data_IF_942929574885
#
_entry.id   IF_942929574885
#
_cell.length_a   1.000
_cell.length_b   1.000
_cell.length_c   1.000
_cell.angle_alpha   90.00
_cell.angle_beta   90.00
_cell.angle_gamma   90.00
#
_symmetry.space_group_name_H-M   'P 1'
#
loop_
_entity.id
_entity.type
_entity.pdbx_description
1 polymer ?
#
# COMPACT_ATOMS: atom_id res chain seq x y z
N UNK A 1 -0.43 -12.48 -10.35
CA UNK A 1 -1.08 -11.50 -11.03
C UNK A 1 -1.21 -10.32 -11.23
N UNK A 2 -2.10 -9.35 -12.36
CA UNK A 2 -1.72 -7.99 -12.26
C UNK A 2 -1.64 -7.01 -10.89
N UNK A 3 -3.37 -7.67 -10.55
CA UNK A 3 -3.92 -6.72 -9.37
C UNK A 3 -3.15 -7.10 -8.05
N UNK A 4 -2.65 -8.14 -8.08
CA UNK A 4 -1.85 -8.22 -6.23
C UNK A 4 -0.18 -7.70 -6.45
N UNK A 5 0.27 -7.16 -7.76
CA UNK A 5 1.26 -6.07 -7.95
C UNK A 5 1.18 -4.94 -7.78
N UNK A 6 -0.53 -4.36 -8.28
CA UNK A 6 -0.53 -2.59 -8.37
C UNK A 6 -1.46 -2.71 -6.67
N UNK A 7 -1.17 -3.29 -5.87
CA UNK A 7 -1.79 -3.57 -4.38
C UNK A 7 -0.58 -3.79 -4.04
N UNK A 8 0.74 -4.05 -4.09
CA UNK A 8 1.74 -3.93 -3.10
C UNK A 8 2.57 -2.37 -3.20
N UNK A 9 2.56 -1.79 -3.94
CA UNK A 9 2.68 -0.73 -3.53
C UNK A 9 2.07 0.66 -2.82
N UNK A 10 0.23 0.33 -2.54
CA UNK A 10 -0.42 0.38 -1.62
C UNK A 10 0.02 0.48 -0.73
N UNK A 11 0.42 -1.00 -0.11
CA UNK A 11 0.35 -1.56 1.48
C UNK A 11 1.60 -0.73 1.53
N UNK A 12 2.81 -0.46 0.78
CA UNK A 12 3.92 0.01 1.32
C UNK A 12 3.73 1.39 1.84
N UNK A 13 3.50 1.97 1.29
CA UNK A 13 3.21 3.23 1.57
C UNK A 13 2.07 3.64 2.49
N UNK A 14 1.55 2.94 3.04
CA UNK A 14 0.13 2.84 3.71
C UNK A 14 0.74 1.95 5.52
N UNK A 15 1.88 1.11 5.07
CA UNK A 15 2.71 0.48 6.27
C UNK A 15 3.74 1.68 6.79
N UNK A 16 4.16 2.23 5.67
CA UNK A 16 5.19 3.40 5.82
C UNK A 16 4.72 4.57 6.58
N UNK A 17 3.57 5.18 6.46
CA UNK A 17 2.53 6.02 7.06
C UNK A 17 2.06 5.85 8.68
N UNK A 18 1.59 4.36 8.34
CA UNK A 18 1.41 4.05 9.83
C UNK A 18 2.94 4.28 10.90
N UNK A 19 3.65 3.52 10.39
CA UNK A 19 5.00 3.70 11.15
C UNK A 19 6.03 5.14 11.38
N UNK A 20 5.32 6.19 10.91
CA UNK A 20 5.67 7.73 10.44
C UNK A 20 4.79 8.55 11.53
N UNK A 21 3.50 7.58 11.79
CA UNK A 21 2.48 8.20 12.81
C UNK A 21 2.67 7.28 14.30
N UNK A 22 3.49 6.36 14.27
CA UNK A 22 3.55 5.79 15.92
C UNK A 22 2.00 4.97 15.86
N UNK A 23 1.84 4.52 14.72
CA UNK A 23 0.70 3.56 15.09
C UNK A 23 0.96 2.10 14.56
N UNK A 24 -0.71 1.59 15.20
CA UNK A 24 -0.71 -0.13 15.06
C UNK A 24 -1.87 -0.12 14.31
N UNK A 25 -2.22 -1.11 13.07
CA UNK A 25 -3.44 -1.95 12.65
C UNK A 25 -4.07 -2.76 13.08
N UNK A 26 -5.38 -2.94 13.61
CA UNK A 26 -5.79 -4.30 14.05
C UNK A 26 -7.11 -4.73 12.95
N UNK A 27 -7.27 -4.07 11.90
CA UNK A 27 -8.26 -4.79 10.76
C UNK A 27 -8.03 -3.75 9.64
N UNK A 28 -7.69 -4.71 8.97
CA UNK A 28 -7.73 -4.67 7.14
C UNK A 28 -8.48 -4.97 6.25
N UNK A 29 -8.85 -3.42 5.56
CA UNK A 29 -10.13 -3.61 4.47
C UNK A 29 -9.52 -3.74 3.19
N UNK A 30 -10.22 -4.99 2.45
CA UNK A 30 -9.67 -5.26 0.80
C UNK A 30 -10.98 -5.16 -0.15
N UNK A 31 -10.90 -4.43 -1.36
CA UNK A 31 -11.65 -4.33 -1.83
C UNK A 31 -11.40 -4.34 -3.20
N UNK A 32 -12.43 -4.96 -4.10
CA UNK A 32 -12.17 -5.23 -5.66
C UNK A 32 -13.23 -4.46 -6.54
N UNK A 33 -13.28 -3.70 -7.44
CA UNK A 33 -14.16 -3.62 -8.62
C UNK A 33 -13.94 -3.43 -9.55
N UNK A 34 -15.22 -3.53 -10.55
CA UNK A 34 -14.70 -3.63 -12.00
C UNK A 34 -14.98 -2.59 -12.36
N UNK A 35 -15.08 -1.70 -14.03
CA UNK A 35 -15.82 -0.44 -14.40
C UNK A 35 -16.96 -0.54 -14.32
N UNK A 36 -17.59 0.28 -13.41
CA UNK A 36 -19.28 0.44 -13.10
C UNK A 36 -19.85 1.56 -14.32
N UNK A 37 -19.08 1.74 -15.22
CA UNK A 37 -19.27 2.79 -16.58
C UNK A 37 -19.39 1.82 -18.01
N UNK A 38 -18.76 0.29 -17.58
CA UNK A 38 -19.22 -0.59 -18.98
C UNK A 38 -20.02 -1.75 -18.78
N UNK A 39 -21.11 -1.34 -18.90
CA UNK A 39 -22.29 -2.09 -19.19
C UNK A 39 -22.65 -3.27 -19.73
N UNK A 40 -21.12 -3.63 -21.07
CA UNK A 40 -20.90 -4.39 -21.71
C UNK A 40 -19.91 -5.48 -21.00
N UNK A 41 -20.01 -5.09 -19.85
CA UNK A 41 -18.93 -6.37 -19.17
C UNK A 41 -19.49 -7.01 -17.88
N UNK A 42 -19.56 -7.80 -17.21
CA UNK A 42 -20.18 -8.06 -16.15
C UNK A 42 -19.57 -7.42 -14.88
N UNK A 43 -20.41 -7.22 -14.19
CA UNK A 43 -20.25 -6.45 -12.91
C UNK A 43 -20.13 -7.33 -11.89
N UNK A 44 -18.76 -6.66 -10.75
CA UNK A 44 -17.97 -7.32 -9.48
C UNK A 44 -17.65 -6.33 -8.78
N UNK A 45 -18.16 -6.23 -7.55
CA UNK A 45 -17.93 -5.28 -6.81
C UNK A 45 -17.94 -6.56 -4.68
N UNK A 46 -16.69 -6.26 -4.27
CA UNK A 46 -16.81 -7.23 -3.73
C UNK A 46 -15.85 -6.35 -2.10
N UNK A 47 -15.87 -6.70 -1.18
CA UNK A 47 -15.14 -6.08 -0.13
C UNK A 47 -15.26 -6.70 1.43
N UNK A 48 -14.06 -7.03 1.95
CA UNK A 48 -13.41 -7.89 3.16
C UNK A 48 -12.85 -6.93 3.95
N UNK A 49 -13.28 -7.70 5.01
CA UNK A 49 -12.20 -6.60 6.35
C UNK A 49 -11.67 -8.33 7.09
N UNK A 50 -10.46 -8.16 7.18
CA UNK A 50 -9.05 -9.01 7.60
C UNK A 50 -9.32 -8.17 9.31
N UNK A 51 -9.61 -9.26 10.14
CA UNK A 51 -9.14 -8.91 11.59
C UNK A 51 -7.98 -9.65 12.03
N UNK A 52 -7.18 -8.95 12.25
CA UNK A 52 -6.16 -9.26 12.77
C UNK A 52 -5.56 -9.84 14.05
N UNK A 53 -4.92 -11.03 13.97
CA UNK A 53 -4.80 -11.31 15.77
C UNK A 53 -4.28 -10.75 16.62
N UNK A 54 -3.16 -9.63 16.06
CA UNK A 54 -2.33 -8.54 17.01
C UNK A 54 -2.53 -7.55 15.88
N UNK A 55 -1.91 -6.54 16.63
CA UNK A 55 -1.82 -5.41 16.01
C UNK A 55 -0.62 -5.36 15.45
N UNK A 56 -0.81 -4.67 14.21
CA UNK A 56 0.53 -4.52 13.46
C UNK A 56 0.44 -3.45 12.18
N UNK A 57 2.20 -3.12 12.52
CA UNK A 57 2.76 -1.88 11.88
C UNK A 57 3.71 -2.19 10.37
N UNK A 58 4.58 -3.24 10.54
CA UNK A 58 5.02 -3.93 9.63
C UNK A 58 4.78 -4.36 8.31
N UNK A 59 5.59 -4.09 7.24
CA UNK A 59 4.92 -4.09 5.75
C UNK A 59 4.70 -5.69 5.65
N UNK A 60 5.24 -6.74 5.55
CA UNK A 60 5.32 -7.61 5.29
C UNK A 60 3.72 -8.32 5.76
N UNK A 61 3.64 -8.56 7.09
CA UNK A 61 2.24 -9.12 8.01
C UNK A 61 1.03 -8.32 7.36
N UNK A 62 0.80 -7.04 6.71
CA UNK A 62 0.24 -6.02 6.20
C UNK A 62 0.09 -6.71 4.75
N UNK A 63 0.88 -6.86 4.41
CA UNK A 63 0.56 -7.43 2.95
C UNK A 63 0.27 -8.78 2.69
N UNK A 64 0.48 -9.89 3.66
CA UNK A 64 -0.18 -11.08 3.93
C UNK A 64 -1.49 -10.83 3.76
N UNK A 65 -1.95 -10.50 5.39
CA UNK A 65 -3.10 -10.05 5.33
C UNK A 65 -3.99 -9.72 4.38
N UNK A 66 -3.57 -8.57 3.62
CA UNK A 66 -4.34 -8.34 2.96
C UNK A 66 -4.32 -9.62 1.76
N UNK A 67 -3.24 -9.89 1.55
CA UNK A 67 -3.27 -10.96 0.09
C UNK A 67 -4.38 -12.09 0.26
N UNK A 68 -4.40 -12.21 1.96
CA UNK A 68 -5.88 -13.39 2.21
C UNK A 68 -7.27 -12.65 2.02
N UNK A 69 -7.14 -11.66 2.21
CA UNK A 69 -8.89 -11.03 2.03
C UNK A 69 -8.68 -10.81 0.33
N UNK A 70 -7.82 -10.17 -0.50
CA UNK A 70 -7.92 -10.68 -1.74
C UNK A 70 -8.23 -12.01 -2.28
N UNK A 71 -7.66 -13.04 -1.82
CA UNK A 71 -7.71 -14.38 -2.42
C UNK A 71 -9.37 -14.92 -2.35
N UNK A 72 -10.11 -14.15 -0.73
CA UNK A 72 -11.19 -14.61 -0.46
C UNK A 72 -12.25 -14.10 -1.28
N UNK A 73 -12.25 -13.23 -2.17
CA UNK A 73 -12.60 -12.04 -2.49
C UNK A 73 -12.27 -12.23 -4.04
N UNK A 74 -11.64 -12.49 -4.79
CA UNK A 74 -10.85 -12.44 -5.74
C UNK A 74 -11.81 -13.73 -6.55
N UNK A 75 -12.13 -13.40 -8.14
CA UNK A 75 -13.14 -14.14 -8.89
C UNK A 75 -12.23 -14.02 -10.40
N UNK A 76 -11.77 -14.95 -11.28
CA UNK A 76 -11.27 -15.11 -12.46
C UNK A 76 -12.86 -14.61 -13.29
N UNK A 77 -12.09 -14.46 -14.33
CA UNK A 77 -13.64 -13.89 -15.59
C UNK A 77 -14.11 -12.39 -15.08
N UNK A 78 -12.99 -11.54 -14.28
CA UNK A 78 -13.56 -10.37 -14.53
C UNK A 78 -12.82 -9.08 -14.60
N UNK A 79 -13.12 -8.18 -15.68
CA UNK A 79 -12.07 -7.26 -15.56
C UNK A 79 -12.32 -5.78 -14.56
N UNK A 80 -11.23 -6.30 -13.84
CA UNK A 80 -10.78 -5.67 -12.52
C UNK A 80 -10.41 -4.51 -12.84
N UNK A 81 -10.77 -3.28 -12.34
CA UNK A 81 -10.48 -1.59 -12.41
C UNK A 81 -9.80 -1.10 -11.22
N UNK A 82 -10.24 -1.58 -10.29
CA UNK A 82 -10.09 -0.89 -9.58
C UNK A 82 -9.62 -1.89 -8.01
N UNK A 83 -8.54 -1.69 -7.33
CA UNK A 83 -8.47 -2.71 -6.06
C UNK A 83 -7.68 -1.58 -4.70
N UNK A 84 -8.13 -1.81 -3.81
CA UNK A 84 -7.43 -1.18 -2.93
C UNK A 84 -7.12 -1.95 -1.25
N UNK A 85 -6.75 -0.99 -0.43
CA UNK A 85 -6.87 -1.21 1.11
C UNK A 85 -7.48 -0.45 2.16
N UNK A 86 -8.04 -0.77 2.82
CA UNK A 86 -8.50 0.47 3.87
C UNK A 86 -7.42 0.04 5.42
N UNK A 87 -7.01 0.73 5.88
CA UNK A 87 -6.27 0.17 6.71
C UNK A 87 -7.12 0.83 8.39
N UNK A 88 -7.90 0.04 9.09
CA UNK A 88 -8.94 0.51 10.26
C UNK A 88 -8.77 -0.06 11.11
N UNK A 89 -9.66 0.64 12.51
CA UNK A 89 -8.93 0.34 13.63
C UNK A 89 -7.67 0.04 14.43
N UNK A 90 -7.37 2.07 13.78
CA UNK A 90 -6.09 1.91 14.07
C UNK A 90 -5.44 2.44 15.83
N UNK A 91 -4.39 2.04 16.32
CA UNK A 91 -4.20 2.08 17.45
C UNK A 91 -2.99 2.74 17.59
N UNK A 92 -2.43 3.66 18.99
CA UNK A 92 -1.39 3.76 19.19
C UNK A 92 0.08 2.89 19.68
N UNK A 93 0.81 3.27 19.65
CA UNK A 93 1.77 2.12 19.93
C UNK A 93 1.92 2.02 21.76
N UNK A 94 1.69 3.23 22.49
CA UNK A 94 1.57 2.82 23.91
C UNK A 94 -0.16 1.75 24.34
N UNK A 95 -0.81 1.94 23.50
CA UNK A 95 -2.08 1.28 23.43
C UNK A 95 -2.27 0.26 22.92
N UNK A 96 -1.07 -0.68 22.43
CA UNK A 96 -0.81 -1.83 22.07
C UNK A 96 -1.05 -3.17 23.06
N UNK A 97 -2.13 -4.03 23.18
CA UNK A 97 -2.39 -5.01 23.80
C UNK A 97 -1.67 -6.14 23.13
N UNK A 98 -0.81 -6.71 24.09
CA UNK A 98 0.18 -7.91 23.84
C UNK A 98 -0.84 -9.30 23.74
N UNK A 99 -0.98 -10.09 23.20
CA UNK A 99 -2.04 -11.34 23.63
C UNK A 99 -1.04 -12.12 24.17
N UNK A 100 -1.52 -13.07 24.67
CA UNK A 100 -0.80 -14.45 25.53
C UNK A 100 -0.29 -15.57 24.53
N UNK A 101 -1.24 -15.10 23.10
CA UNK A 101 -0.99 -16.54 22.25
C UNK A 101 -0.32 -16.28 20.57
N UNK A 102 -0.05 -15.02 20.46
CA UNK A 102 0.10 -14.15 19.40
C UNK A 102 1.62 -13.78 19.98
N UNK A 103 2.97 -13.63 19.68
CA UNK A 103 4.06 -13.13 20.10
C UNK A 103 3.95 -12.01 18.54
N UNK A 104 4.13 -10.25 18.68
CA UNK A 104 4.61 -9.52 17.55
C UNK A 104 6.03 -9.85 17.60
N UNK A 105 6.12 -9.97 16.09
CA UNK A 105 7.90 -10.02 15.44
C UNK A 105 8.49 -8.74 15.03
N UNK A 106 8.72 -8.59 16.56
CA UNK A 106 9.85 -7.06 16.63
C UNK A 106 11.25 -7.29 15.61
N UNK A 107 11.25 -8.12 14.94
CA UNK A 107 12.24 -8.73 14.00
C UNK A 107 11.83 -7.95 12.61
N UNK A 108 10.48 -7.98 12.31
CA UNK A 108 9.95 -7.43 10.86
C UNK A 108 9.68 -6.40 11.52
N UNK A 109 9.45 -5.68 12.30
CA UNK A 109 8.72 -4.27 12.14
C UNK A 109 10.38 -3.39 12.53
N UNK A 110 12.03 -3.94 12.89
CA UNK A 110 13.26 -3.40 12.81
C UNK A 110 13.33 -3.60 11.38
N UNK A 111 13.40 -4.31 10.82
CA UNK A 111 13.48 -4.59 9.01
C UNK A 111 12.92 -3.53 8.33
N UNK A 112 11.58 -3.55 8.74
CA UNK A 112 10.65 -2.63 7.71
C UNK A 112 10.82 -1.08 8.48
N UNK A 113 11.68 -1.11 9.63
CA UNK A 113 12.18 0.44 9.69
C UNK A 113 13.16 0.83 9.41
N UNK A 114 14.07 -0.24 8.81
CA UNK A 114 15.72 0.12 8.15
C UNK A 114 15.10 0.53 6.93
N UNK A 115 14.29 -0.34 6.32
CA UNK A 115 13.69 -0.07 4.51
C UNK A 115 13.32 0.76 4.53
N UNK A 116 12.31 1.06 5.53
CA UNK A 116 11.93 3.34 5.39
C UNK A 116 13.21 4.44 5.53
N UNK A 117 14.14 3.63 6.69
CA UNK A 117 15.58 4.62 6.59
C UNK A 117 16.21 4.77 5.09
N UNK A 118 16.45 3.59 4.43
CA UNK A 118 17.29 3.35 3.17
C UNK A 118 16.84 3.96 2.45
N UNK A 119 15.27 3.88 1.94
CA UNK A 119 13.94 4.79 1.02
C UNK A 119 14.32 6.04 1.24
N UNK A 120 13.95 6.24 2.54
CA UNK A 120 14.56 8.34 2.58
C UNK A 120 15.65 8.52 2.51
N UNK A 121 17.00 7.73 2.45
CA UNK A 121 18.12 8.44 2.11
C UNK A 121 18.12 8.56 1.06
N UNK A 122 18.38 7.45 0.40
CA UNK A 122 18.62 6.70 -1.23
C UNK A 122 17.65 6.89 -2.29
N UNK A 123 15.97 7.88 -1.82
CA UNK A 123 15.09 7.96 -2.65
C UNK A 123 13.65 6.40 -2.61
N UNK A 124 12.85 6.93 -2.45
CA UNK A 124 11.88 5.95 -2.60
C UNK A 124 12.12 4.79 -3.59
N UNK A 125 12.13 3.53 -3.14
CA UNK A 125 11.97 2.54 -3.81
C UNK A 125 13.18 1.73 -4.03
N UNK A 126 14.53 2.46 -3.56
CA UNK A 126 15.61 1.78 -3.63
C UNK A 126 15.41 0.50 -3.12
N UNK A 127 14.96 0.35 -1.93
CA UNK A 127 14.88 -1.41 -1.52
C UNK A 127 13.14 -1.81 -1.90
N UNK A 128 12.98 -2.94 -2.17
CA UNK A 128 11.41 -3.05 -2.59
C UNK A 128 11.02 -4.35 -2.03
N UNK A 129 10.09 -4.90 -1.13
CA UNK A 129 9.12 -6.23 -1.19
C UNK A 129 9.18 -7.14 -2.93
N UNK A 130 9.47 -8.15 -2.80
CA UNK A 130 9.58 -9.02 -3.95
C UNK A 130 7.99 -8.97 -4.52
N UNK A 131 7.05 -9.41 -3.57
CA UNK A 131 5.75 -8.74 -3.76
C UNK A 131 5.56 -7.89 -5.09
N UNK A 132 5.69 -6.61 -4.77
CA UNK A 132 5.54 -5.59 -5.63
C UNK A 132 5.77 -5.65 -6.81
N UNK A 133 6.57 -6.64 -7.72
CA UNK A 133 7.30 -6.91 -8.36
C UNK A 133 7.96 -5.26 -9.11
N UNK A 134 9.39 -5.70 -9.97
CA UNK A 134 9.88 -4.79 -10.63
C UNK A 134 9.03 -3.82 -11.84
N UNK A 135 8.44 -4.58 -12.59
CA UNK A 135 7.99 -3.83 -13.82
C UNK A 135 6.22 -3.08 -13.22
N UNK A 136 6.59 -1.44 -12.97
CA UNK A 136 5.85 -0.51 -13.39
C UNK A 136 5.15 0.23 -14.31
N UNK A 137 4.55 -0.99 -15.16
CA UNK A 137 3.88 -1.12 -16.20
C UNK A 137 2.30 -0.43 -16.40
N UNK A 138 2.25 -0.43 -14.95
CA UNK A 138 0.68 0.16 -14.45
C UNK A 138 1.10 2.04 -14.10
N UNK A 139 2.33 2.04 -13.59
CA UNK A 139 2.43 3.59 -13.70
C UNK A 139 1.71 4.45 -14.59
N UNK A 140 1.40 5.64 -13.92
CA UNK A 140 0.69 6.81 -15.06
C UNK A 140 2.33 7.20 -15.60
N UNK A 141 1.90 7.25 -16.92
CA UNK A 141 2.99 7.42 -17.91
C UNK A 141 2.92 9.16 -17.62
N UNK A 142 4.10 9.88 -16.89
CA UNK A 142 4.35 11.42 -16.88
C UNK A 142 5.42 11.62 -18.33
N UNK A 143 5.04 11.61 -19.13
CA UNK A 143 5.93 12.12 -19.97
C UNK A 143 5.62 13.57 -20.58
N UNK A 144 4.85 14.10 -19.91
CA UNK A 144 4.55 15.47 -20.72
C UNK A 144 3.70 16.51 -19.60
N UNK A 145 5.08 16.60 -18.65
CA UNK A 145 4.23 17.60 -17.16
C UNK A 145 4.88 18.92 -17.80
N UNK A 146 4.05 19.65 -17.44
CA UNK A 146 4.29 21.22 -17.46
C UNK A 146 5.69 21.25 -15.84
N UNK A 147 6.37 22.37 -16.27
CA UNK A 147 7.46 22.65 -15.31
C UNK A 147 6.59 22.63 -13.77
N UNK A 148 7.67 22.72 -12.53
CA UNK A 148 7.00 22.86 -11.39
C UNK A 148 7.51 24.31 -10.89
N UNK A 149 6.89 25.01 -11.53
CA UNK A 149 7.28 26.85 -11.23
C UNK A 149 7.11 27.00 -10.06
N UNK A 150 6.03 26.76 -8.47
CA UNK A 150 6.10 26.94 -7.31
C UNK A 150 6.95 25.72 -6.80
N UNK A 151 7.43 24.80 -6.68
CA UNK A 151 8.02 23.96 -6.48
C UNK A 151 9.31 23.34 -6.47
N UNK A 152 10.10 23.76 -7.38
CA UNK A 152 11.21 23.46 -7.76
C UNK A 152 12.10 25.16 -8.58
N UNK A 153 12.95 25.63 -7.49
CA UNK A 153 13.61 26.33 -8.36
C UNK A 153 14.32 26.83 -9.44
N UNK A 154 15.00 25.11 -9.81
CA UNK A 154 15.46 25.65 -11.31
C UNK A 154 14.56 25.12 -12.54
N UNK A 155 13.38 25.64 -11.96
CA UNK A 155 12.12 25.46 -13.25
C UNK A 155 11.24 26.72 -13.21
N UNK A 156 11.97 27.66 -12.51
CA UNK A 156 11.54 29.05 -12.32
C UNK A 156 11.91 30.00 -13.89
N UNK A 157 10.96 30.36 -14.64
CA UNK A 157 10.92 31.36 -15.87
C UNK A 157 11.89 32.66 -15.29
N UNK A 158 12.86 32.42 -15.69
CA UNK A 158 13.86 33.78 -15.59
C UNK A 158 13.46 34.44 -16.90
N UNK A 159 13.27 35.55 -16.88
CA UNK A 159 13.12 36.80 -17.01
C UNK A 159 14.37 37.51 -17.68
N UNK A 160 14.94 37.58 -19.02
CA UNK A 160 15.59 38.19 -19.75
C UNK A 160 15.53 39.59 -19.56
N UNK A 161 16.05 40.29 -19.71
CA UNK A 161 15.69 41.94 -19.13
C UNK A 161 17.04 42.24 -20.16
#
# INVERSE_FOLDING_TARGET
>A
SRVSRGLGDVYKRQAEKLRSQNSFVNSIGVYLCTNRFRADLPQYRRYINVQLPIALNDTSGIINAALEGLYKIYRSGYEYKKCGVILTDLIQANEVQQSLFYSRREKDEKISKSIDQINQIFGSDTIRYAVQGQNESWSIKREKLSPSYTTNWNEFLTLKI
#
